data_IF_341815537008
#
_entry.id   IF_341815537008
#
_cell.length_a   1.000
_cell.length_b   1.000
_cell.length_c   1.000
_cell.angle_alpha   90.00
_cell.angle_beta   90.00
_cell.angle_gamma   90.00
#
_symmetry.space_group_name_H-M   'P 1'
#
loop_
_entity.id
_entity.type
_entity.pdbx_description
1 polymer ?
#
# COMPACT_ATOMS: atom_id res chain seq x y z
N UNK A 1 4.58 17.51 -13.66
CA UNK A 1 3.69 16.96 -14.28
C UNK A 1 3.05 16.07 -13.81
N UNK A 2 1.96 15.81 -13.15
CA UNK A 2 1.22 14.65 -12.28
C UNK A 2 1.40 13.02 -13.32
N UNK A 3 2.05 12.11 -12.60
CA UNK A 3 2.69 10.67 -13.65
C UNK A 3 1.39 10.12 -12.51
N UNK A 4 0.47 9.36 -13.45
CA UNK A 4 0.14 8.41 -13.33
C UNK A 4 0.36 6.56 -13.24
N UNK A 5 1.35 6.37 -13.92
CA UNK A 5 1.54 5.67 -14.55
C UNK A 5 2.36 4.60 -13.00
N UNK A 6 1.88 3.68 -12.75
CA UNK A 6 2.14 2.53 -11.53
C UNK A 6 3.41 1.60 -12.35
N UNK A 7 4.73 1.63 -11.86
CA UNK A 7 5.49 0.70 -12.46
C UNK A 7 5.53 -0.69 -12.61
N UNK A 8 5.13 -1.09 -13.65
CA UNK A 8 4.52 -3.05 -13.95
C UNK A 8 5.47 -3.78 -13.29
N UNK A 9 7.00 -2.98 -13.83
CA UNK A 9 8.11 -3.93 -13.28
C UNK A 9 8.05 -3.82 -11.62
N UNK A 10 8.05 -3.41 -10.75
CA UNK A 10 8.18 -3.40 -9.88
C UNK A 10 7.18 -4.26 -8.86
N UNK A 11 7.70 -5.26 -8.93
CA UNK A 11 6.88 -6.67 -8.38
C UNK A 11 7.03 -6.92 -6.71
N UNK A 12 6.10 -7.61 -6.23
CA UNK A 12 6.43 -8.03 -4.50
C UNK A 12 7.86 -8.86 -4.14
N UNK A 13 8.04 -9.60 -5.07
CA UNK A 13 9.49 -10.72 -5.19
C UNK A 13 10.56 -9.34 -5.30
N UNK A 14 10.65 -8.45 -5.72
CA UNK A 14 11.74 -7.40 -6.00
C UNK A 14 11.77 -5.88 -5.14
N UNK A 15 10.52 -5.75 -4.68
CA UNK A 15 10.55 -4.76 -3.10
C UNK A 15 11.25 -5.48 -2.62
N UNK A 16 11.14 -7.03 -2.01
CA UNK A 16 11.12 -7.65 -1.13
C UNK A 16 12.96 -7.67 -1.30
N UNK A 17 13.43 -8.06 -1.98
CA UNK A 17 15.20 -8.11 -2.23
C UNK A 17 15.60 -6.92 -2.70
N UNK A 18 15.31 -6.03 -3.11
CA UNK A 18 15.89 -4.53 -2.85
C UNK A 18 15.63 -4.23 -1.43
N UNK A 19 14.79 -4.01 -0.72
CA UNK A 19 14.28 -3.66 0.93
C UNK A 19 15.85 -4.65 1.92
N UNK A 20 15.31 -5.76 1.54
CA UNK A 20 16.86 -6.70 2.01
C UNK A 20 18.26 -5.96 1.51
N UNK A 21 18.36 -6.09 0.25
CA UNK A 21 19.76 -5.36 -0.21
C UNK A 21 19.93 -4.57 1.14
N UNK A 22 19.42 -3.15 0.64
CA UNK A 22 19.65 -1.71 1.17
C UNK A 22 19.82 -1.70 2.92
N UNK A 23 19.43 -2.62 3.76
CA UNK A 23 18.98 -2.89 5.03
C UNK A 23 20.60 -3.27 4.81
N UNK A 24 21.38 -3.95 4.19
CA UNK A 24 22.88 -4.60 5.07
C UNK A 24 23.34 -3.68 4.61
N UNK A 25 23.30 -2.88 3.43
CA UNK A 25 24.80 -1.72 3.20
C UNK A 25 24.14 -0.35 2.02
N UNK A 26 24.48 0.57 2.34
CA UNK A 26 23.67 1.85 1.17
C UNK A 26 24.32 1.32 -0.04
N UNK A 27 24.06 1.71 -1.00
CA UNK A 27 24.91 1.51 -2.14
C UNK A 27 24.94 2.75 -3.37
N UNK A 28 26.20 3.22 -3.34
CA UNK A 28 26.23 4.06 -4.05
C UNK A 28 25.50 4.30 -5.57
N UNK A 29 25.59 3.46 -6.69
CA UNK A 29 24.89 3.45 -7.64
C UNK A 29 24.33 2.19 -7.99
N UNK A 30 24.10 2.12 -9.82
CA UNK A 30 23.49 0.60 -10.18
C UNK A 30 24.23 -0.19 -9.88
N UNK A 31 25.36 -0.30 -10.50
CA UNK A 31 26.81 -1.30 -10.24
C UNK A 31 26.35 -2.02 -9.10
N UNK A 32 26.93 -1.58 -8.32
CA UNK A 32 26.92 -1.64 -6.83
C UNK A 32 25.93 -2.81 -6.16
N UNK A 33 24.36 -2.09 -6.43
CA UNK A 33 22.99 -2.86 -6.27
C UNK A 33 23.01 -4.28 -7.07
N UNK A 34 23.35 -3.89 -8.43
CA UNK A 34 23.42 -5.46 -8.88
C UNK A 34 24.88 -6.70 -8.62
N UNK A 35 25.91 -5.89 -7.62
CA UNK A 35 27.04 -6.75 -7.14
C UNK A 35 26.85 -7.30 -6.41
N UNK A 36 26.29 -7.07 -5.84
CA UNK A 36 25.48 -7.17 -3.89
C UNK A 36 24.07 -8.02 -4.60
N UNK A 37 22.83 -7.74 -5.37
CA UNK A 37 21.89 -8.45 -5.78
C UNK A 37 22.32 -9.93 -6.72
N UNK A 38 23.69 -10.13 -7.56
CA UNK A 38 24.39 -11.31 -7.39
C UNK A 38 24.72 -11.81 -6.81
N UNK A 39 25.80 -11.69 -5.51
CA UNK A 39 25.96 -11.89 -4.09
C UNK A 39 25.31 -12.81 -3.83
N UNK A 40 23.73 -12.18 -3.58
CA UNK A 40 22.96 -12.68 -2.85
C UNK A 40 22.07 -14.14 -3.94
N UNK A 41 22.43 -14.25 -5.15
CA UNK A 41 21.09 -14.38 -6.07
C UNK A 41 20.07 -14.42 -6.47
N UNK A 42 19.90 -12.90 -6.09
CA UNK A 42 18.43 -12.57 -6.14
C UNK A 42 18.17 -12.18 -7.79
N UNK A 43 16.77 -12.10 -8.10
CA UNK A 43 16.40 -11.59 -9.53
C UNK A 43 16.66 -10.53 -10.02
N UNK A 44 16.97 -9.73 -8.94
CA UNK A 44 17.05 -8.05 -9.61
C UNK A 44 17.80 -7.90 -10.82
N UNK A 45 17.99 -7.58 -11.97
CA UNK A 45 18.82 -7.21 -12.65
C UNK A 45 18.49 -8.28 -13.93
N UNK A 46 17.86 -9.39 -13.60
CA UNK A 46 17.73 -10.28 -14.24
C UNK A 46 15.97 -10.14 -15.21
N UNK A 47 15.13 -9.36 -14.42
CA UNK A 47 14.15 -8.90 -15.28
C UNK A 47 13.85 -7.36 -15.15
N UNK A 48 14.58 -6.49 -14.63
CA UNK A 48 14.91 -5.07 -14.32
C UNK A 48 15.68 -4.13 -14.58
N UNK A 49 15.75 -3.19 -14.72
CA UNK A 49 16.60 -1.88 -14.82
C UNK A 49 16.69 -1.60 -12.86
N UNK A 50 18.10 -1.21 -12.37
CA UNK A 50 17.80 -0.33 -11.05
C UNK A 50 17.51 0.48 -10.80
N UNK A 51 17.64 1.46 -12.07
CA UNK A 51 16.84 2.65 -12.18
C UNK A 51 15.53 2.78 -11.97
N UNK A 52 14.61 1.69 -12.80
CA UNK A 52 13.41 1.69 -12.29
C UNK A 52 13.18 1.09 -10.82
N UNK A 53 13.74 0.43 -10.47
CA UNK A 53 13.77 -0.30 -8.76
C UNK A 53 13.72 0.96 -8.19
N UNK A 54 14.59 1.49 -8.47
CA UNK A 54 14.86 2.86 -7.54
C UNK A 54 14.31 4.05 -7.55
N UNK A 55 13.13 4.44 -8.49
CA UNK A 55 12.27 4.74 -8.95
C UNK A 55 11.05 4.51 -7.87
N UNK A 56 10.43 3.28 -8.25
CA UNK A 56 9.33 2.64 -7.60
C UNK A 56 9.38 2.96 -6.08
N UNK A 57 11.04 2.68 -5.57
CA UNK A 57 11.09 3.17 -3.63
C UNK A 57 11.21 4.09 -3.68
N UNK A 58 11.55 5.12 -4.49
CA UNK A 58 11.51 6.49 -4.11
C UNK A 58 10.09 7.12 -4.63
N UNK A 59 9.19 6.29 -5.29
CA UNK A 59 7.70 7.06 -4.93
C UNK A 59 7.35 6.63 -3.84
N UNK A 60 7.87 5.33 -3.44
CA UNK A 60 6.95 4.90 -2.23
C UNK A 60 7.48 5.28 -0.97
N UNK A 61 8.31 6.47 -1.22
CA UNK A 61 9.18 7.23 0.22
C UNK A 61 9.56 5.56 0.96
N UNK A 62 10.39 4.79 0.61
CA UNK A 62 11.10 3.69 1.15
C UNK A 62 12.79 4.06 0.97
N UNK A 63 13.01 4.74 0.23
CA UNK A 63 14.54 5.43 -0.03
C UNK A 63 15.02 6.82 -0.07
N UNK A 64 16.20 7.00 0.18
CA UNK A 64 16.32 8.49 -0.06
C UNK A 64 18.18 8.59 -0.56
N UNK A 65 18.05 9.75 -0.81
CA UNK A 65 19.44 10.23 -1.19
C UNK A 65 19.61 11.83 -0.92
N UNK A 66 20.54 12.57 -0.36
CA UNK A 66 20.54 13.66 0.50
C UNK A 66 21.07 14.29 -1.08
N UNK A 67 22.00 13.81 -2.19
CA UNK A 67 22.58 14.05 -3.02
C UNK A 67 23.14 13.18 -4.47
N UNK A 68 23.14 13.97 -5.52
CA UNK A 68 23.49 12.36 -6.47
C UNK A 68 25.09 11.54 -5.85
N UNK A 69 25.75 12.46 -4.73
CA UNK A 69 27.25 11.83 -4.58
C UNK A 69 27.34 11.09 -3.65
N UNK A 70 25.72 11.14 -2.80
CA UNK A 70 25.61 10.32 -0.99
C UNK A 70 25.35 9.13 -1.38
N UNK A 71 25.53 7.81 -1.13
CA UNK A 71 24.69 6.87 -1.00
C UNK A 71 23.45 6.63 -1.14
N UNK A 72 22.66 5.61 -2.19
CA UNK A 72 20.85 5.45 -1.68
C UNK A 72 20.84 4.52 -0.47
N UNK A 73 20.11 5.15 0.46
CA UNK A 73 19.78 4.46 1.66
C UNK A 73 18.29 4.42 2.31
N UNK A 74 17.81 3.45 2.44
CA UNK A 74 16.50 3.45 3.47
C UNK A 74 16.16 4.39 4.35
N UNK A 75 14.65 5.12 3.99
CA UNK A 75 14.28 6.15 4.91
C UNK A 75 14.11 5.05 6.45
N UNK A 76 13.30 5.61 7.37
CA UNK A 76 12.65 4.62 8.67
C UNK A 76 11.76 4.00 8.13
N UNK A 77 11.09 4.38 7.24
CA UNK A 77 9.69 3.16 6.39
C UNK A 77 10.28 2.27 5.78
N UNK A 78 11.24 2.60 5.16
CA UNK A 78 12.18 1.36 4.68
C UNK A 78 12.54 0.80 5.15
N UNK A 79 13.49 1.15 6.36
CA UNK A 79 13.84 0.34 7.29
C UNK A 79 13.27 -1.13 7.93
N UNK A 80 11.95 -0.25 8.08
CA UNK A 80 10.86 -0.74 8.88
C UNK A 80 10.51 -1.47 8.55
N UNK A 81 9.82 -1.50 6.69
CA UNK A 81 9.52 -2.69 5.90
C UNK A 81 10.53 -3.98 5.76
N UNK A 82 11.93 -3.17 5.51
CA UNK A 82 13.05 -4.39 4.74
C UNK A 82 12.77 -5.36 6.55
N UNK A 83 12.70 -4.98 7.92
CA UNK A 83 12.60 -5.67 9.45
C UNK A 83 11.10 -6.73 8.56
N UNK A 84 10.24 -6.37 8.45
CA UNK A 84 8.90 -6.80 7.82
C UNK A 84 9.16 -8.38 6.94
N UNK A 85 10.21 -7.72 5.90
CA UNK A 85 10.55 -8.38 5.09
C UNK A 85 11.46 -9.68 5.43
N UNK A 86 11.83 -9.53 6.40
CA UNK A 86 12.75 -10.71 6.71
C UNK A 86 11.38 -11.75 7.56
N UNK A 87 10.89 -11.35 8.46
CA UNK A 87 9.94 -12.09 9.17
C UNK A 87 8.76 -12.53 8.75
N UNK A 88 8.08 -11.65 7.94
CA UNK A 88 6.77 -11.85 7.02
C UNK A 88 6.64 -11.35 5.63
N UNK A 89 6.81 -11.93 4.87
CA UNK A 89 6.71 -11.43 3.75
C UNK A 89 4.67 -11.43 2.91
N UNK A 90 3.99 -11.70 3.84
CA UNK A 90 3.20 -11.97 3.21
C UNK A 90 2.44 -10.13 3.59
N UNK A 91 2.86 -9.94 5.28
CA UNK A 91 2.80 -8.43 5.71
C UNK A 91 3.17 -7.36 5.07
N UNK A 92 4.81 -7.93 4.38
CA UNK A 92 5.27 -6.68 3.38
C UNK A 92 4.41 -6.38 2.32
N UNK A 93 3.67 -7.72 1.74
CA UNK A 93 3.10 -7.23 0.60
C UNK A 93 1.70 -6.39 1.01
N UNK A 94 0.69 -6.69 1.88
CA UNK A 94 -0.03 -5.93 2.91
C UNK A 94 0.16 -4.20 3.10
N UNK A 95 1.54 -4.39 3.50
CA UNK A 95 1.94 -2.89 4.06
C UNK A 95 2.34 -1.76 2.68
N UNK A 96 2.98 -2.41 2.00
CA UNK A 96 3.00 -1.82 0.50
C UNK A 96 1.52 -1.79 -0.53
N UNK A 97 0.54 -2.42 -0.11
CA UNK A 97 -0.77 -2.02 -0.66
C UNK A 97 -1.08 -0.58 0.04
N UNK A 98 -0.85 -0.57 1.47
CA UNK A 98 -1.07 0.01 2.17
C UNK A 98 -0.81 1.08 2.03
N UNK A 99 0.37 1.10 2.02
CA UNK A 99 1.39 2.97 1.55
C UNK A 99 0.91 2.84 0.12
N UNK A 100 0.63 2.09 -1.36
CA UNK A 100 -0.20 2.82 -2.44
C UNK A 100 -1.78 3.63 -2.11
N UNK A 101 -2.69 2.55 -0.94
CA UNK A 101 -3.67 3.39 -0.48
C UNK A 101 -3.61 5.03 0.00
N UNK A 102 -2.51 5.13 0.83
CA UNK A 102 -2.46 6.45 1.50
C UNK A 102 -1.31 7.62 0.96
N UNK A 103 -0.69 7.33 0.44
CA UNK A 103 0.27 8.34 -0.44
C UNK A 103 -0.64 9.02 -1.73
N UNK A 104 -2.09 9.52 -1.61
CA UNK A 104 -3.08 9.84 -1.48
C UNK A 104 -4.55 9.82 -1.02
N UNK A 105 -4.94 11.07 -0.89
CA UNK A 105 -6.13 10.84 -0.29
C UNK A 105 -6.78 12.38 -0.69
N UNK A 106 -7.90 12.11 -1.05
CA UNK A 106 -8.81 13.23 -1.28
C UNK A 106 -8.93 14.84 -0.10
N UNK A 107 -8.24 14.35 0.93
CA UNK A 107 -7.72 15.97 1.96
C UNK A 107 -6.69 16.16 1.49
N UNK A 108 -5.79 15.41 1.19
CA UNK A 108 -3.95 15.72 1.80
C UNK A 108 -3.99 15.91 -0.23
N UNK A 109 -4.19 15.22 -1.04
CA UNK A 109 -4.07 15.11 -2.32
C UNK A 109 -2.47 13.85 -2.25
N UNK A 110 -1.71 14.18 -3.54
CA UNK A 110 -0.40 13.45 -3.23
C UNK A 110 0.00 12.69 -4.77
N UNK A 111 0.44 11.68 -4.91
CA UNK A 111 0.78 11.07 -6.16
C UNK A 111 0.28 10.63 -7.19
N UNK A 112 -0.11 11.47 -8.22
CA UNK A 112 -1.30 10.66 -9.06
C UNK A 112 -1.11 8.78 -9.32
N UNK A 113 0.01 8.40 -9.26
CA UNK A 113 -0.05 7.21 -9.35
C UNK A 113 -0.23 6.16 -7.96
N UNK A 114 -0.26 6.97 -6.90
CA UNK A 114 -1.35 6.09 -6.16
C UNK A 114 -2.64 6.59 -5.97
N UNK A 115 -2.88 7.31 -6.72
CA UNK A 115 -4.42 7.70 -7.12
C UNK A 115 -5.05 6.65 -8.37
N UNK A 116 -3.88 6.68 -9.14
CA UNK A 116 -4.56 6.03 -9.99
C UNK A 116 -4.59 3.95 -9.52
N UNK A 117 -3.74 3.58 -8.55
CA UNK A 117 -3.54 2.57 -7.57
C UNK A 117 -4.96 2.52 -6.79
N UNK A 118 -5.11 3.50 -6.23
CA UNK A 118 -6.75 3.21 -5.36
C UNK A 118 -8.20 3.21 -6.08
N UNK A 119 -8.03 4.05 -7.11
CA UNK A 119 -9.12 4.23 -8.41
C UNK A 119 -8.91 2.71 -8.87
N UNK A 120 -8.28 2.29 -8.97
CA UNK A 120 -8.00 0.54 -10.05
C UNK A 120 -8.63 -0.58 -8.84
N UNK A 121 -8.12 -0.59 -7.94
CA UNK A 121 -8.29 -1.29 -6.55
C UNK A 121 -9.93 -1.09 -6.01
N UNK A 122 -10.17 -0.03 -6.14
CA UNK A 122 -11.64 0.29 -5.13
C UNK A 122 -12.47 -0.44 -6.15
N UNK A 123 -12.54 -0.07 -7.32
CA UNK A 123 -13.97 -0.06 -8.28
C UNK A 123 -13.59 -1.42 -8.42
N UNK A 124 -12.44 -2.52 -8.63
CA UNK A 124 -12.52 -3.87 -8.41
C UNK A 124 -13.58 -4.31 -7.17
N UNK A 125 -13.04 -3.88 -6.27
CA UNK A 125 -13.99 -3.85 -4.59
C UNK A 125 -15.36 -3.31 -4.83
N UNK A 126 -15.74 -2.53 -5.56
CA UNK A 126 -17.47 -2.30 -5.44
C UNK A 126 -17.84 -3.29 -6.73
N UNK A 127 -17.59 -3.41 -7.45
CA UNK A 127 -18.03 -4.45 -8.45
C UNK A 127 -17.83 -6.00 -8.31
N UNK A 128 -17.06 -6.10 -7.10
CA UNK A 128 -17.03 -7.87 -6.56
C UNK A 128 -17.98 -8.53 -6.51
N UNK A 129 -17.97 -9.62 -7.14
CA UNK A 129 -17.18 -10.47 -7.64
C UNK A 129 -17.44 -10.03 -9.09
N UNK A 130 -15.66 -9.92 -9.80
CA UNK A 130 -15.87 -9.27 -11.25
C UNK A 130 -14.36 -9.76 -12.28
N UNK A 131 -14.92 -10.04 -13.02
CA UNK A 131 -14.00 -10.32 -14.15
C UNK A 131 -12.98 -9.56 -14.33
N UNK A 132 -11.59 -9.13 -15.03
CA UNK A 132 -10.06 -8.20 -15.02
C UNK A 132 -10.91 -7.89 -16.61
N UNK A 133 -10.73 -6.73 -17.07
CA UNK A 133 -11.28 -6.35 -18.33
C UNK A 133 -10.20 -4.80 -17.91
N UNK A 134 -9.03 -4.93 -18.67
CA UNK A 134 -7.73 -4.05 -18.24
C UNK A 134 -7.83 -3.26 -19.18
N UNK A 135 -8.41 -3.32 -20.49
CA UNK A 135 -9.04 -1.88 -21.29
C UNK A 135 -10.31 -0.89 -19.93
N UNK A 136 -10.72 -1.50 -20.09
CA UNK A 136 -11.81 -0.90 -19.17
C UNK A 136 -11.40 -0.08 -17.88
N UNK A 137 -10.45 -0.63 -17.25
CA UNK A 137 -9.61 -0.11 -16.22
C UNK A 137 -8.79 0.97 -16.55
N UNK A 138 -8.30 0.88 -17.59
CA UNK A 138 -7.32 2.18 -18.34
C UNK A 138 -8.52 3.20 -18.76
N UNK A 139 -9.70 2.75 -19.32
CA UNK A 139 -10.11 4.09 -19.78
C UNK A 139 -10.65 4.37 -18.39
N UNK A 140 -11.00 3.95 -17.21
CA UNK A 140 -11.85 4.54 -16.32
C UNK A 140 -10.61 5.43 -15.55
N UNK A 141 -9.88 4.83 -15.43
CA UNK A 141 -8.31 5.53 -15.03
C UNK A 141 -8.14 6.65 -15.53
N UNK A 142 -8.15 6.98 -17.08
CA UNK A 142 -7.90 8.30 -17.84
C UNK A 142 -9.07 9.37 -17.73
N UNK A 143 -10.07 8.66 -17.42
CA UNK A 143 -11.25 9.70 -17.51
C UNK A 143 -11.69 10.38 -16.28
N UNK A 144 -11.33 9.47 -14.97
CA UNK A 144 -11.27 9.82 -13.59
C UNK A 144 -9.70 11.12 -13.78
N UNK A 145 -8.65 10.83 -13.96
CA UNK A 145 -8.00 11.91 -13.87
C UNK A 145 -8.20 13.04 -14.63
N UNK A 146 -8.94 12.90 -15.76
CA UNK A 146 -9.40 13.99 -16.23
C UNK A 146 -10.05 15.36 -15.40
N UNK A 147 -10.88 14.74 -15.25
CA UNK A 147 -12.32 14.82 -14.66
C UNK A 147 -11.41 15.79 -13.13
N UNK A 148 -10.61 14.44 -11.98
CA UNK A 148 -10.30 14.89 -10.73
C UNK A 148 -9.35 15.68 -10.52
N UNK A 149 -8.09 16.16 -11.60
CA UNK A 149 -6.99 16.96 -11.92
C UNK A 149 -7.30 18.07 -13.02
N UNK A 150 -8.30 17.88 -13.87
CA UNK A 150 -8.47 19.04 -14.98
C UNK A 150 -7.59 18.82 -15.70
N UNK A 151 -6.88 17.82 -15.88
CA UNK A 151 -6.17 17.84 -17.16
C UNK A 151 -6.42 17.06 -17.98
N UNK A 152 -5.87 17.41 -19.45
CA UNK A 152 -6.09 16.91 -20.40
C UNK A 152 -5.09 16.02 -20.88
N UNK A 153 -5.85 15.19 -21.56
CA UNK A 153 -4.88 13.99 -22.00
C UNK A 153 -3.89 13.37 -21.80
N UNK A 154 -4.64 12.81 -20.45
CA UNK A 154 -3.93 12.19 -19.33
C UNK A 154 -3.81 10.55 -19.76
N UNK A 155 -3.01 10.10 -19.91
CA UNK A 155 -2.12 9.02 -20.02
C UNK A 155 -2.15 7.52 -19.19
N UNK A 156 -2.43 6.58 -19.32
CA UNK A 156 -2.61 5.63 -18.49
C UNK A 156 -2.17 4.16 -19.28
N UNK A 157 -1.75 3.34 -19.05
CA UNK A 157 -0.84 1.98 -19.93
C UNK A 157 -1.98 0.87 -19.62
N UNK A 158 -1.92 -0.09 -19.91
CA UNK A 158 -2.29 -1.51 -19.88
C UNK A 158 -1.13 -2.30 -18.72
N UNK A 159 0.06 -1.78 -18.99
CA UNK A 159 1.29 -2.25 -18.38
C UNK A 159 1.16 -1.58 -16.95
N UNK A 160 0.36 -0.51 -16.71
CA UNK A 160 0.66 0.11 -15.04
C UNK A 160 -0.85 -0.42 -14.40
N UNK A 161 -1.67 -1.65 -15.16
CA UNK A 161 -2.95 -1.68 -14.71
C UNK A 161 -1.85 -3.73 -14.18
N UNK A 162 -1.66 -3.97 -15.11
CA UNK A 162 -0.68 -5.19 -14.65
C UNK A 162 0.30 -4.66 -13.58
N UNK A 163 0.74 -4.10 -13.22
CA UNK A 163 1.30 -3.33 -11.97
C UNK A 163 0.40 -3.34 -10.74
N UNK A 164 -0.54 -2.90 -11.02
CA UNK A 164 -1.24 -2.68 -9.82
C UNK A 164 -2.13 -4.48 -9.38
N UNK A 165 -2.01 -5.13 -11.02
CA UNK A 165 -2.89 -6.37 -10.25
C UNK A 165 -1.39 -7.62 -9.83
N UNK A 166 -0.49 -7.23 -10.13
CA UNK A 166 0.13 -7.98 -9.44
C UNK A 166 0.35 -7.78 -7.50
N UNK A 167 0.62 -6.64 -7.54
CA UNK A 167 0.32 -6.30 -5.62
C UNK A 167 -0.97 -7.04 -5.75
N UNK A 168 -2.08 -6.90 -6.18
CA UNK A 168 -3.51 -7.39 -5.51
C UNK A 168 -3.21 -9.18 -5.47
N UNK A 169 -2.76 -9.42 -6.08
CA UNK A 169 -2.42 -10.83 -6.45
C UNK A 169 -1.39 -11.52 -5.08
N UNK A 170 -0.65 -10.25 -4.66
CA UNK A 170 0.44 -10.85 -3.23
C UNK A 170 0.29 -10.78 -2.34
N UNK A 171 -1.35 -10.59 -2.03
CA UNK A 171 -2.00 -9.90 -0.67
C UNK A 171 -2.41 -11.55 -0.08
N UNK A 172 -2.56 -11.42 1.11
CA UNK A 172 -3.01 -13.16 1.30
C UNK A 172 -4.08 -13.02 2.30
N UNK A 173 -5.93 -13.80 1.87
CA UNK A 173 -5.92 -14.45 0.89
C UNK A 173 -5.61 -12.94 -0.46
N UNK A 174 -5.28 -13.32 -1.74
CA UNK A 174 -5.14 -13.19 -2.96
C UNK A 174 -6.78 -12.58 -3.43
N UNK A 175 -6.39 -11.24 -3.37
CA UNK A 175 -7.85 -10.78 -4.26
C UNK A 175 -8.17 -11.30 -5.52
N UNK A 176 -6.86 -12.13 -6.28
CA UNK A 176 -7.62 -12.65 -7.46
C UNK A 176 -7.01 -13.53 -7.64
N UNK A 177 -7.73 -14.52 -8.17
CA UNK A 177 -7.78 -15.92 -8.80
C UNK A 177 -8.23 -16.09 -9.89
N UNK A 178 -7.99 -16.83 -10.83
CA UNK A 178 -8.52 -17.37 -12.34
C UNK A 178 -9.25 -15.92 -12.78
N UNK A 179 -8.28 -14.86 -13.29
CA UNK A 179 -8.58 -13.70 -13.59
C UNK A 179 -10.06 -12.94 -13.30
N UNK A 180 -10.47 -13.09 -11.95
CA UNK A 180 -11.60 -12.58 -11.17
C UNK A 180 -10.78 -11.71 -10.27
N UNK A 181 -11.68 -10.81 -9.53
CA UNK A 181 -11.49 -10.14 -8.60
C UNK A 181 -12.66 -10.46 -7.72
N UNK A 182 -12.11 -11.04 -5.94
CA UNK A 182 -13.11 -11.27 -5.10
C UNK A 182 -12.64 -10.16 -4.24
N UNK A 183 -13.57 -9.50 -3.37
CA UNK A 183 -13.21 -9.14 -1.75
C UNK A 183 -12.60 -10.56 -1.10
N UNK A 184 -11.46 -9.80 -0.02
CA UNK A 184 -10.81 -10.89 0.82
C UNK A 184 -11.90 -11.65 1.93
N UNK A 185 -11.45 -12.52 2.08
CA UNK A 185 -12.61 -13.25 3.33
C UNK A 185 -11.49 -12.77 4.73
N UNK A 186 -10.21 -12.07 4.72
CA UNK A 186 -9.67 -12.27 5.72
C UNK A 186 -8.78 -11.23 5.38
N UNK A 187 -7.88 -10.54 6.48
CA UNK A 187 -6.83 -9.28 6.51
C UNK A 187 -6.00 -9.87 7.74
N UNK A 188 -4.83 -9.17 7.33
CA UNK A 188 -3.48 -9.45 8.56
C UNK A 188 -3.92 -8.08 9.51
N UNK A 189 -4.15 -8.60 10.79
CA UNK A 189 -4.79 -7.99 11.55
C UNK A 189 -3.98 -6.64 11.79
N UNK A 190 -2.45 -6.47 12.12
CA UNK A 190 -1.64 -5.34 12.23
C UNK A 190 -2.30 -4.08 10.55
N UNK A 191 -2.66 -4.42 9.64
CA UNK A 191 -2.87 -4.12 8.32
C UNK A 191 -4.53 -3.34 8.77
N UNK A 192 -5.53 -4.08 9.04
CA UNK A 192 -6.30 -3.53 9.82
C UNK A 192 -5.83 -2.13 10.93
N UNK A 193 -5.05 -2.49 12.14
CA UNK A 193 -4.82 -1.69 13.10
C UNK A 193 -4.19 -0.24 12.03
N UNK A 194 -3.43 -0.76 11.52
CA UNK A 194 -2.59 0.47 11.04
C UNK A 194 -3.97 1.42 9.53
N UNK A 195 -4.87 0.92 9.15
CA UNK A 195 -6.15 1.44 8.41
C UNK A 195 -6.98 2.15 9.38
N UNK A 196 -7.06 1.85 10.57
CA UNK A 196 -7.91 2.77 11.55
C UNK A 196 -7.21 4.12 11.87
N UNK A 197 -5.63 3.46 12.13
CA UNK A 197 -4.89 4.49 12.90
C UNK A 197 -4.96 5.83 11.77
N UNK A 198 -4.59 4.99 10.46
CA UNK A 198 -4.89 6.50 9.28
C UNK A 198 -6.24 6.67 9.27
N UNK A 199 -7.40 6.04 9.58
CA UNK A 199 -8.38 6.71 9.42
C UNK A 199 -8.44 7.91 10.12
N UNK A 200 -8.62 7.63 11.56
CA UNK A 200 -8.59 8.35 12.80
C UNK A 200 -7.78 9.82 12.64
N UNK A 201 -6.36 9.48 12.05
CA UNK A 201 -5.55 10.41 11.75
C UNK A 201 -6.05 11.72 10.74
N UNK A 202 -6.50 10.94 9.80
CA UNK A 202 -7.43 12.28 8.27
C UNK A 202 -8.49 12.59 8.92
N UNK A 203 -8.80 11.58 9.62
CA UNK A 203 -10.51 12.26 10.85
C UNK A 203 -10.07 13.35 11.49
N UNK A 204 -8.78 13.68 11.97
CA UNK A 204 -8.62 14.76 13.20
C UNK A 204 -8.76 13.79 14.65
N UNK A 205 -9.11 12.72 14.68
CA UNK A 205 -9.18 11.77 15.87
C UNK A 205 -7.65 11.52 16.70
N UNK A 206 -7.29 11.69 17.97
CA UNK A 206 -6.12 11.65 18.74
C UNK A 206 -6.05 10.52 18.88
N UNK A 207 -4.80 9.77 18.70
CA UNK A 207 -4.47 8.75 19.34
C UNK A 207 -4.85 8.02 20.75
N UNK A 208 -5.63 6.96 21.12
CA UNK A 208 -6.32 6.64 22.13
C UNK A 208 -7.60 7.28 22.23
N UNK A 209 -7.88 7.78 21.83
CA UNK A 209 -9.54 8.78 21.57
C UNK A 209 -10.24 8.02 20.85
N UNK A 210 -11.62 7.47 20.63
CA UNK A 210 -12.58 6.72 20.20
C UNK A 210 -12.86 7.09 18.79
N UNK A 211 -12.32 6.31 17.87
CA UNK A 211 -13.01 6.71 16.56
C UNK A 211 -14.39 5.94 16.17
N UNK A 212 -15.61 6.93 15.48
CA UNK A 212 -16.57 6.13 15.39
C UNK A 212 -16.25 5.00 14.08
N UNK A 213 -17.30 3.89 14.22
CA UNK A 213 -17.60 3.10 13.36
C UNK A 213 -18.48 3.35 12.88
N UNK A 214 -18.78 4.34 12.33
CA UNK A 214 -20.65 4.39 11.50
C UNK A 214 -19.79 3.16 9.88
N UNK A 215 -20.58 3.41 9.15
CA UNK A 215 -21.00 2.54 8.18
C UNK A 215 -19.51 2.97 6.80
N UNK A 216 -19.87 4.64 6.75
CA UNK A 216 -18.44 4.70 6.23
C UNK A 216 -17.52 4.72 6.27
N UNK A 217 -17.30 4.45 7.85
CA UNK A 217 -15.70 4.41 8.30
C UNK A 217 -15.92 3.19 8.00
N UNK A 218 -16.34 2.07 8.33
CA UNK A 218 -16.11 0.74 7.98
C UNK A 218 -15.76 0.31 6.58
N UNK A 219 -17.07 0.84 5.56
CA UNK A 219 -16.91 0.93 3.99
C UNK A 219 -15.30 1.74 4.03
N UNK A 220 -15.07 2.39 4.37
CA UNK A 220 -13.60 2.93 3.89
C UNK A 220 -12.60 1.86 4.09
N UNK A 221 -12.78 1.61 5.68
CA UNK A 221 -11.66 0.88 5.68
C UNK A 221 -11.89 -0.58 4.82
N UNK A 222 -12.75 -1.16 4.74
CA UNK A 222 -13.39 -2.73 3.71
C UNK A 222 -12.60 -2.21 2.44
N UNK A 223 -12.66 -1.19 2.23
CA UNK A 223 -12.11 -0.62 0.81
C UNK A 223 -11.29 -0.93 0.52
N UNK A 224 -10.23 -0.26 1.29
CA UNK A 224 -8.76 0.38 1.76
C UNK A 224 -8.34 -1.43 1.37
N UNK A 225 -8.72 -2.19 3.03
CA UNK A 225 -8.34 -3.67 2.70
C UNK A 225 -8.76 -4.68 2.14
N UNK A 226 -9.37 -4.22 0.73
CA UNK A 226 -10.13 -5.15 -0.21
C UNK A 226 -10.89 -6.25 0.75
N UNK A 227 -11.25 -5.91 1.60
CA UNK A 227 -12.06 -7.15 2.49
C UNK A 227 -13.79 -7.17 2.47
N UNK A 228 -14.49 -7.73 2.96
CA UNK A 228 -16.06 -7.59 3.31
C UNK A 228 -15.95 -7.16 4.57
N UNK A 229 -17.31 -7.18 5.11
CA UNK A 229 -17.54 -6.64 6.09
C UNK A 229 -17.41 -7.74 7.13
N UNK A 230 -17.86 -8.63 6.63
CA UNK A 230 -17.57 -10.03 7.61
C UNK A 230 -16.50 -10.08 8.25
N UNK A 231 -15.22 -10.35 7.26
CA UNK A 231 -13.77 -10.39 7.57
C UNK A 231 -13.62 -9.06 8.49
N UNK A 232 -13.99 -8.02 8.29
CA UNK A 232 -13.69 -6.71 8.63
C UNK A 232 -13.90 -6.88 10.20
N UNK A 233 -15.42 -7.55 10.62
CA UNK A 233 -15.59 -7.69 11.65
C UNK A 233 -15.05 -8.50 12.66
N UNK A 234 -14.47 -10.02 11.65
CA UNK A 234 -13.90 -11.23 12.66
C UNK A 234 -12.16 -10.42 12.74
N UNK A 235 -11.74 -9.75 11.80
CA UNK A 235 -10.55 -9.38 12.43
C UNK A 235 -10.42 -8.24 13.35
N UNK A 236 -11.52 -7.27 13.31
CA UNK A 236 -11.32 -6.29 14.46
C UNK A 236 -11.95 -7.01 15.82
N UNK A 237 -12.32 -8.69 15.97
CA UNK A 237 -12.45 -8.75 17.17
C UNK A 237 -10.94 -9.60 17.84
N UNK A 238 -10.10 -9.98 16.42
CA UNK A 238 -9.10 -10.84 16.86
C UNK A 238 -7.94 -9.60 17.07
N UNK A 239 -8.24 -8.13 17.08
CA UNK A 239 -7.41 -7.30 17.69
C UNK A 239 -7.66 -6.77 18.88
N UNK A 240 -9.16 -6.75 18.64
CA UNK A 240 -9.75 -6.73 20.67
C UNK A 240 -9.29 -8.10 21.57
N UNK A 241 -9.34 -8.96 21.07
CA UNK A 241 -8.76 -10.30 21.88
C UNK A 241 -6.82 -9.97 22.33
N UNK A 242 -6.35 -9.70 20.95
CA UNK A 242 -4.88 -9.31 21.02
C UNK A 242 -4.85 -7.86 22.47
N UNK A 243 -5.54 -7.16 22.37
CA UNK A 243 -5.57 -5.78 23.18
C UNK A 243 -5.05 -5.14 22.50
N UNK A 244 -5.22 -4.76 21.33
CA UNK A 244 -4.42 -3.92 20.25
C UNK A 244 -5.89 -2.94 20.36
N UNK A 245 -6.85 -2.70 20.23
CA UNK A 245 -8.35 -2.21 20.29
C UNK A 245 -9.06 -2.49 21.48
N UNK A 246 -9.84 -1.21 21.65
CA UNK A 246 -10.64 -1.28 22.96
C UNK A 246 -12.28 -0.88 22.15
N UNK A 247 -13.36 -1.75 22.06
CA UNK A 247 -14.61 -1.88 21.22
C UNK A 247 -15.42 -1.04 22.43
N UNK A 248 -16.38 -0.11 22.07
CA UNK A 248 -17.27 0.73 22.71
C UNK A 248 -18.23 0.73 22.17
N UNK A 249 -19.59 -0.24 23.01
CA UNK A 249 -21.12 0.87 22.30
C UNK A 249 -21.46 2.24 23.04
N UNK A 250 -21.74 2.88 22.39
CA UNK A 250 -22.59 4.44 22.88
C UNK A 250 -24.02 4.52 21.90
N UNK A 251 -24.58 5.49 22.18
CA UNK A 251 -25.61 6.03 21.83
C UNK A 251 -25.65 6.05 20.22
N UNK A 252 -24.43 6.63 20.13
CA UNK A 252 -24.65 7.52 18.59
C UNK A 252 -23.46 6.14 17.76
N UNK A 253 -23.91 4.89 18.19
CA UNK A 253 -23.31 3.21 17.53
C UNK A 253 -21.73 3.00 17.67
N UNK A 254 -21.72 2.31 17.35
CA UNK A 254 -19.94 1.55 17.57
C UNK A 254 -18.87 2.78 17.15
N UNK A 255 -18.26 2.79 18.73
CA UNK A 255 -16.77 3.09 18.80
C UNK A 255 -15.54 2.28 18.94
N UNK A 256 -14.37 2.65 18.38
CA UNK A 256 -13.02 1.85 18.42
C UNK A 256 -12.30 2.72 19.34
N UNK A 257 -11.09 2.07 20.08
CA UNK A 257 -10.07 2.81 20.90
C UNK A 257 -8.91 2.23 20.32
N UNK A 258 -7.65 2.96 19.63
CA UNK A 258 -6.73 2.24 19.61
C UNK A 258 -5.75 2.28 20.83
N UNK A 259 -5.35 1.32 21.40
CA UNK A 259 -4.34 1.29 22.43
C UNK A 259 -3.16 0.93 22.11
N UNK A 260 -2.63 0.41 20.78
CA UNK A 260 -1.39 -0.08 20.35
C UNK A 260 -0.96 0.92 19.11
N UNK A 261 0.17 1.36 19.20
CA UNK A 261 0.17 1.81 17.47
C UNK A 261 1.12 0.87 16.70
N UNK A 262 0.54 0.38 15.55
CA UNK A 262 1.31 -0.78 14.92
C UNK A 262 2.79 -0.06 14.10
N UNK A 263 3.35 0.81 14.09
CA UNK A 263 4.42 1.23 13.87
C UNK A 263 5.13 1.97 14.92
N UNK A 264 5.41 0.90 16.15
CA UNK A 264 6.61 2.03 16.70
C UNK A 264 7.59 2.72 16.48
N UNK A 265 7.64 3.96 16.61
CA UNK A 265 8.77 5.20 16.38
C UNK A 265 8.75 4.98 15.03
N UNK A 266 7.87 5.16 14.15
CA UNK A 266 7.37 5.78 12.96
C UNK A 266 5.97 6.76 13.33
N UNK A 267 6.39 7.71 12.99
CA UNK A 267 5.05 8.68 13.03
C UNK A 267 4.37 8.43 11.94
N UNK A 268 2.87 8.19 12.64
CA UNK A 268 1.69 7.83 11.70
C UNK A 268 1.52 8.45 10.53
N UNK A 269 1.89 9.84 10.05
CA UNK A 269 1.96 10.62 9.61
C UNK A 269 3.05 10.32 8.33
N UNK A 270 3.94 9.68 8.97
CA UNK A 270 5.36 9.52 7.98
C UNK A 270 4.83 8.32 7.23
N UNK A 271 3.72 7.41 7.53
CA UNK A 271 3.73 6.04 6.31
C UNK A 271 2.20 6.87 5.37
N UNK A 272 2.03 8.38 5.47
CA UNK A 272 0.75 8.70 4.90
C UNK A 272 0.81 9.92 3.82
N UNK A 273 2.45 10.45 4.42
CA UNK A 273 3.24 11.09 3.51
C UNK A 273 4.18 10.68 2.77
#
# INVERSE_FOLDING_TARGET
>A
MTTFHVRHEFHPTLARESLLLLQNAPVNDEQDFLTLARSQDFEIGRRQSPAKIFASLRDLGLVYRENRHTPLALTPLGRHLADVAIRDTLLLAELIHLRYCWLWTPETGGEGFAWAYQTVAGLLWDEAPTSIDTDRLVTTVITGAEDQFAVKGASFSPSSVLGILHWLRALSPPCITENKFHRRPSCAPEALLITLEAIATVSGTPFGAALRLDASTRRRACRILLIDGEAFDETLGQLEDLGSVMRRASDSGEMVVLLETPLPGIAPQRMFQ
#
